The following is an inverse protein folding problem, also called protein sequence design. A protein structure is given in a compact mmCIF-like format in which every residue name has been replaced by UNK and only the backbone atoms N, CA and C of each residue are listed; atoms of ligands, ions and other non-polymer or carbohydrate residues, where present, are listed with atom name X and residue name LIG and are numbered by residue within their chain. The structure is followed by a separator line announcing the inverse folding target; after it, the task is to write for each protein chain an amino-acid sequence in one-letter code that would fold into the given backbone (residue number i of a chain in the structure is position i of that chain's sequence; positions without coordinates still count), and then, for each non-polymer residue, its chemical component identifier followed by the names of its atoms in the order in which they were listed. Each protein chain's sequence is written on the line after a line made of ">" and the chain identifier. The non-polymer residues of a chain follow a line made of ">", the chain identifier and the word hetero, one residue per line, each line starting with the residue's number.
data_IF_045570626641
#
_entry.id   IF_045570626641
#
_cell.length_a   1.000
_cell.length_b   1.000
_cell.length_c   1.000
_cell.angle_alpha   90.00
_cell.angle_beta   90.00
_cell.angle_gamma   90.00
#
_symmetry.space_group_name_H-M   'P 1'
#
loop_
_entity.id
_entity.type
_entity.pdbx_description
1 polymer ?
#
# COMPACT_ATOMS: atom_id res chain seq x y z
N UNK A 1 -13.81 11.61 -21.32
CA UNK A 1 -14.26 11.22 -19.89
C UNK A 1 -14.61 12.09 -18.90
N UNK A 2 -16.14 12.63 -18.19
CA UNK A 2 -16.21 13.59 -17.35
C UNK A 2 -15.18 13.07 -15.88
N UNK A 3 -14.49 14.04 -15.51
CA UNK A 3 -13.24 14.42 -14.57
C UNK A 3 -13.92 14.00 -13.31
N UNK A 4 -15.31 13.85 -13.07
CA UNK A 4 -15.41 13.48 -11.98
C UNK A 4 -15.42 11.62 -11.69
N UNK A 5 -15.53 10.75 -13.29
CA UNK A 5 -15.98 9.66 -13.16
C UNK A 5 -14.24 8.90 -13.07
N UNK A 6 -13.34 9.82 -13.51
CA UNK A 6 -11.66 9.81 -13.21
C UNK A 6 -11.39 9.65 -11.95
N UNK A 7 -12.02 10.30 -11.34
CA UNK A 7 -11.75 10.99 -10.02
C UNK A 7 -12.61 10.03 -8.57
N UNK A 8 -13.72 9.41 -9.15
CA UNK A 8 -14.29 8.74 -8.59
C UNK A 8 -13.43 7.31 -8.60
N UNK A 9 -12.73 6.60 -9.59
CA UNK A 9 -12.04 5.62 -10.57
C UNK A 9 -10.50 5.67 -9.56
N UNK A 10 -10.27 6.74 -8.80
CA UNK A 10 -9.01 7.09 -8.54
C UNK A 10 -9.09 6.61 -7.08
N UNK A 11 -10.17 7.10 -6.37
CA UNK A 11 -10.92 7.18 -5.41
C UNK A 11 -10.88 5.45 -4.94
N UNK A 12 -11.16 4.32 -6.04
CA UNK A 12 -11.75 3.27 -5.89
C UNK A 12 -10.16 2.26 -6.22
N UNK A 13 -9.43 2.76 -6.53
CA UNK A 13 -7.71 1.89 -6.84
C UNK A 13 -7.79 1.31 -5.47
N UNK A 14 -7.82 1.88 -4.61
CA UNK A 14 -7.39 1.28 -2.54
C UNK A 14 -8.08 0.52 -2.29
N UNK A 15 -9.31 0.05 -2.69
CA UNK A 15 -10.21 -0.97 -2.61
C UNK A 15 -10.00 -2.08 -3.77
N UNK A 16 -10.23 -1.49 -4.92
CA UNK A 16 -9.89 -2.68 -6.11
C UNK A 16 -8.65 -2.83 -6.20
N UNK A 17 -7.56 -2.62 -5.73
CA UNK A 17 -6.25 -3.55 -6.23
C UNK A 17 -6.35 -4.65 -5.06
N UNK A 18 -6.07 -4.30 -3.39
CA UNK A 18 -6.27 -5.57 -3.02
C UNK A 18 -7.38 -6.40 -3.38
N UNK A 19 -8.68 -6.11 -3.14
CA UNK A 19 -9.74 -7.12 -3.89
C UNK A 19 -9.61 -8.11 -4.77
N UNK A 20 -8.87 -7.38 -5.77
CA UNK A 20 -8.41 -7.84 -7.05
C UNK A 20 -7.18 -9.11 -6.67
N UNK A 21 -5.88 -8.66 -5.86
CA UNK A 21 -4.74 -9.32 -5.81
C UNK A 21 -4.73 -10.33 -4.86
N UNK A 22 -5.97 -10.64 -3.27
CA UNK A 22 -6.28 -11.16 -2.97
C UNK A 22 -6.61 -12.54 -3.45
N UNK A 23 -8.09 -12.56 -4.03
CA UNK A 23 -8.88 -13.76 -4.93
C UNK A 23 -8.18 -14.32 -5.68
N UNK A 24 -6.78 -13.84 -6.62
CA UNK A 24 -6.00 -13.55 -7.71
C UNK A 24 -5.40 -14.77 -7.18
N UNK A 25 -4.59 -14.21 -5.47
CA UNK A 25 -3.98 -15.21 -5.06
C UNK A 25 -4.41 -16.28 -4.98
N UNK A 26 -5.51 -16.40 -4.09
CA UNK A 26 -6.63 -17.53 -3.53
C UNK A 26 -6.90 -18.39 -4.51
N UNK A 27 -7.34 -17.97 -5.90
CA UNK A 27 -7.25 -18.85 -7.29
C UNK A 27 -5.53 -19.33 -7.75
N UNK A 28 -4.92 -18.98 -7.45
CA UNK A 28 -3.51 -19.27 -7.89
C UNK A 28 -3.47 -20.96 -7.35
N UNK A 29 -3.20 -19.73 -5.60
CA UNK A 29 -2.99 -21.24 -4.92
C UNK A 29 -3.73 -22.37 -4.64
N UNK A 30 -5.09 -22.48 -4.95
CA UNK A 30 -6.37 -23.34 -5.57
C UNK A 30 -5.70 -24.23 -6.73
N UNK A 31 -5.78 -23.61 -8.06
CA UNK A 31 -5.50 -24.14 -9.39
C UNK A 31 -3.87 -24.43 -9.94
N UNK A 32 -2.50 -24.19 -8.86
CA UNK A 32 -1.61 -24.53 -9.21
C UNK A 32 -0.78 -24.57 -7.54
N UNK A 33 0.32 -25.43 -7.66
CA UNK A 33 0.99 -25.33 -6.83
C UNK A 33 1.75 -24.21 -6.34
N UNK A 34 1.12 -22.90 -6.19
CA UNK A 34 1.82 -21.59 -5.99
C UNK A 34 1.43 -21.78 -5.00
N UNK A 35 2.14 -21.48 -3.86
CA UNK A 35 2.42 -21.08 -2.59
C UNK A 35 3.61 -20.02 -2.64
N UNK A 36 3.69 -18.72 -1.79
CA UNK A 36 4.76 -17.93 -1.91
C UNK A 36 5.91 -18.57 -0.92
N UNK A 37 5.48 -19.09 0.20
CA UNK A 37 6.38 -20.13 0.91
C UNK A 37 7.23 -21.24 0.30
N UNK A 38 6.68 -21.22 -0.77
CA UNK A 38 7.78 -22.39 -1.95
C UNK A 38 8.49 -21.79 -2.44
N UNK A 39 8.83 -20.33 -2.48
CA UNK A 39 10.07 -19.74 -3.17
C UNK A 39 11.01 -18.86 -2.20
N UNK A 40 11.91 -20.02 -2.05
CA UNK A 40 13.10 -20.12 -0.99
C UNK A 40 13.44 -18.65 -0.86
N UNK A 41 13.87 -17.65 -1.90
CA UNK A 41 13.97 -16.46 -1.26
C UNK A 41 12.97 -15.74 -0.72
N UNK A 42 11.65 -15.57 -0.92
CA UNK A 42 10.66 -15.41 0.08
C UNK A 42 10.73 -15.77 1.05
N UNK A 43 10.62 -17.42 1.39
CA UNK A 43 10.80 -18.01 2.47
C UNK A 43 12.14 -17.34 3.29
N UNK A 44 13.06 -16.85 3.36
CA UNK A 44 14.13 -16.74 3.71
C UNK A 44 14.30 -15.07 4.18
N UNK A 45 13.82 -14.47 3.29
CA UNK A 45 14.00 -12.89 3.24
C UNK A 45 12.82 -12.48 3.96
N UNK A 46 11.52 -12.62 3.79
CA UNK A 46 10.02 -12.42 3.92
C UNK A 46 10.14 -11.43 5.06
N UNK A 47 10.61 -11.44 6.40
CA UNK A 47 11.19 -10.65 7.22
C UNK A 47 11.51 -9.38 7.26
N UNK A 48 12.91 -9.19 6.83
CA UNK A 48 13.62 -8.60 6.02
C UNK A 48 12.58 -7.20 4.54
N UNK A 49 12.15 -8.12 3.99
CA UNK A 49 11.31 -7.59 2.88
C UNK A 49 9.86 -6.42 3.68
N UNK A 50 9.43 -7.35 4.66
CA UNK A 50 8.34 -6.30 5.28
C UNK A 50 9.07 -5.10 6.28
N UNK A 51 10.09 -5.32 6.63
CA UNK A 51 10.74 -4.17 7.34
C UNK A 51 10.97 -2.78 6.66
N UNK A 52 11.59 -3.53 4.93
CA UNK A 52 11.51 -2.26 4.17
C UNK A 52 10.35 -1.75 3.56
N UNK A 53 9.37 -2.66 3.61
CA UNK A 53 8.23 -1.90 2.96
C UNK A 53 7.82 -1.07 4.60
N UNK A 54 7.74 -1.33 5.32
CA UNK A 54 7.17 -0.12 6.84
C UNK A 54 7.87 0.50 6.58
N UNK A 55 9.53 0.73 6.28
CA UNK A 55 10.30 2.07 6.19
C UNK A 55 9.63 2.75 4.97
N UNK A 56 9.61 1.99 3.90
CA UNK A 56 8.77 2.99 2.84
C UNK A 56 7.71 3.44 3.15
N UNK A 57 6.34 2.91 3.52
CA UNK A 57 5.51 3.63 4.37
C UNK A 57 5.62 4.29 5.30
N UNK A 58 6.41 4.44 6.47
CA UNK A 58 6.93 5.49 7.42
C UNK A 58 7.37 6.68 6.74
N UNK A 59 8.25 6.47 5.72
CA UNK A 59 8.69 7.45 5.01
C UNK A 59 7.88 8.68 3.91
N UNK A 60 6.81 7.98 3.54
CA UNK A 60 5.47 8.41 3.12
C UNK A 60 4.97 8.97 3.61
N UNK A 61 4.67 8.46 5.04
CA UNK A 61 3.88 9.04 6.20
C UNK A 61 4.61 10.42 6.54
N UNK A 62 5.95 10.14 6.89
CA UNK A 62 6.98 11.62 6.69
C UNK A 62 6.70 12.89 6.00
N UNK A 63 6.71 11.96 5.08
CA UNK A 63 6.48 13.22 3.59
C UNK A 63 5.40 14.04 3.40
N UNK A 64 4.32 12.87 3.82
CA UNK A 64 3.02 13.89 3.71
C UNK A 64 2.60 14.86 4.87
N UNK A 65 3.40 14.80 5.89
CA UNK A 65 3.17 15.61 7.18
C UNK A 65 4.26 16.96 6.67
N UNK A 66 5.13 16.68 5.79
CA UNK A 66 6.04 17.83 5.57
C UNK A 66 5.85 18.49 4.31
N UNK A 67 5.41 18.32 3.53
CA UNK A 67 4.71 18.73 2.54
C UNK A 67 3.78 20.08 2.62
N UNK A 68 4.49 21.45 1.90
CA UNK A 68 3.78 22.40 2.24
C UNK A 68 1.72 22.67 1.44
N UNK A 69 1.40 23.59 2.48
CA UNK A 69 -0.10 24.36 1.95
C UNK A 69 0.37 24.90 0.25
N UNK A 70 -0.16 23.96 -0.30
CA UNK A 70 -0.77 24.58 -1.73
C UNK A 70 -1.77 24.58 -2.33
N UNK A 71 -2.43 25.00 -3.49
CA UNK A 71 -3.71 24.94 -3.80
C UNK A 71 -4.30 23.28 -4.32
N UNK A 72 -2.84 22.68 -4.77
CA UNK A 72 -2.78 21.17 -4.88
C UNK A 72 -3.45 20.68 -3.70
N UNK A 73 -2.85 20.76 -2.25
CA UNK A 73 -3.19 19.78 -1.13
C UNK A 73 -4.53 20.58 -1.04
N UNK A 74 -4.50 21.53 -0.98
CA UNK A 74 -6.31 22.24 -0.56
C UNK A 74 -7.45 21.18 -1.69
N UNK A 75 -6.71 21.18 -2.70
CA UNK A 75 -8.16 20.50 -3.27
C UNK A 75 -7.95 18.60 -2.93
N UNK A 76 -6.72 18.21 -3.00
CA UNK A 76 -6.69 17.12 -2.14
C UNK A 76 -7.32 16.41 -1.18
N UNK A 77 -7.52 17.35 0.52
CA UNK A 77 -8.26 17.82 1.02
C UNK A 77 -10.01 17.50 0.80
N UNK A 78 -10.44 18.90 -0.18
CA UNK A 78 -11.48 18.56 -0.96
C UNK A 78 -12.07 17.54 -1.18
N UNK A 79 -11.15 16.83 -2.30
CA UNK A 79 -11.76 15.61 -2.51
C UNK A 79 -11.54 14.12 -1.62
N UNK A 80 -10.69 14.40 -0.34
CA UNK A 80 -10.36 13.50 0.27
C UNK A 80 -9.61 12.55 0.36
N UNK A 81 -8.59 12.69 -0.93
CA UNK A 81 -7.52 11.83 -0.88
C UNK A 81 -6.26 11.78 0.00
N UNK A 82 -6.54 13.15 0.47
CA UNK A 82 -5.50 12.98 1.60
C UNK A 82 -6.06 11.59 2.69
N UNK A 83 -7.34 11.58 2.96
CA UNK A 83 -8.04 10.67 4.05
C UNK A 83 -7.37 9.27 3.54
N UNK A 84 -7.46 9.09 1.74
CA UNK A 84 -7.02 7.34 1.88
C UNK A 84 -6.04 7.44 1.66
N UNK A 85 -4.90 8.46 1.26
CA UNK A 85 -3.46 7.74 1.76
C UNK A 85 -3.23 7.63 2.60
N UNK A 86 -4.07 8.62 3.62
CA UNK A 86 -3.27 8.40 5.53
C UNK A 86 -3.86 6.84 5.67
N UNK A 87 -5.27 7.10 4.85
CA UNK A 87 -5.93 5.05 5.67
C UNK A 87 -4.92 3.96 4.89
N UNK A 88 -4.53 4.01 3.86
CA UNK A 88 -3.96 2.89 3.33
C UNK A 88 -2.53 2.82 3.97
N UNK A 89 -1.39 3.91 4.03
CA UNK A 89 -0.33 3.90 4.77
C UNK A 89 -0.45 3.20 6.24
N UNK A 90 -1.67 3.57 6.98
CA UNK A 90 -1.98 3.17 8.23
C UNK A 90 -2.54 1.81 8.27
N UNK A 91 -2.97 0.90 7.45
CA UNK A 91 -3.59 -0.27 7.18
C UNK A 91 -2.39 -1.02 6.93
N UNK A 92 -1.52 -0.26 5.95
CA UNK A 92 -0.08 -1.07 5.77
C UNK A 92 0.95 -0.99 7.10
N UNK A 93 1.12 -0.38 7.99
CA UNK A 93 1.57 -0.15 8.77
C UNK A 93 1.09 -1.01 9.99
N UNK A 94 -0.62 -1.03 10.15
CA UNK A 94 -0.93 -1.76 11.11
C UNK A 94 -0.62 -3.30 10.21
N UNK A 95 -0.65 -3.92 9.09
CA UNK A 95 -0.50 -4.81 8.47
C UNK A 95 1.35 -5.85 8.68
N UNK A 96 2.17 -4.92 8.81
CA UNK A 96 3.36 -5.01 8.98
C UNK A 96 3.38 -5.47 10.58
N UNK A 97 3.06 -4.62 11.35
CA UNK A 97 3.18 -4.56 12.90
C UNK A 97 2.12 -6.33 13.28
N UNK A 98 1.62 -6.56 12.58
CA UNK A 98 0.92 -7.98 12.71
C UNK A 98 1.74 -9.22 12.56
N UNK A 99 2.15 -8.74 10.93
CA UNK A 99 3.03 -9.75 10.45
C UNK A 99 4.30 -10.16 11.24
N UNK A 100 4.88 -8.86 11.70
CA UNK A 100 6.14 -9.21 12.74
C UNK A 100 5.95 -9.97 13.78
N UNK A 101 4.69 -9.83 14.80
CA UNK A 101 4.33 -9.87 15.68
C UNK A 101 3.82 -11.43 15.54
N UNK A 102 3.31 -12.25 13.72
CA UNK A 102 3.04 -13.51 14.12
C UNK A 102 3.77 -14.27 13.24
N UNK A 103 5.41 -13.46 12.85
CA UNK A 103 6.78 -14.45 12.54
C UNK A 103 7.29 -14.51 13.97
N UNK A 104 7.67 -13.68 14.77
CA UNK A 104 8.26 -13.79 15.91
C UNK A 104 7.52 -15.00 16.46
N UNK A 105 6.35 -15.03 16.59
CA UNK A 105 5.41 -16.22 16.97
C UNK A 105 5.27 -17.48 16.88
N UNK A 106 6.46 -17.43 15.26
CA UNK A 106 6.15 -18.42 14.13
C UNK A 106 4.50 -18.99 14.47
N UNK A 107 3.22 -18.24 14.44
CA UNK A 107 2.03 -18.57 14.05
C UNK A 107 1.23 -17.98 12.76
N UNK A 108 0.60 -18.95 12.33
CA UNK A 108 -0.48 -19.01 11.17
C UNK A 108 0.36 -18.38 9.95
N UNK A 109 1.25 -19.08 9.09
CA UNK A 109 2.35 -19.32 8.56
C UNK A 109 1.43 -18.48 7.21
N UNK A 110 0.19 -18.89 7.00
CA UNK A 110 -0.50 -18.68 5.82
C UNK A 110 -1.22 -17.64 5.96
N UNK A 111 -1.46 -17.12 7.03
CA UNK A 111 -2.11 -15.50 7.07
C UNK A 111 -0.59 -14.45 6.60
N UNK A 112 0.40 -14.68 7.18
CA UNK A 112 1.75 -14.08 7.08
C UNK A 112 1.68 -13.45 5.49
N UNK A 113 1.56 -14.74 4.31
CA UNK A 113 1.38 -14.45 3.41
C UNK A 113 0.39 -13.43 2.83
N UNK A 114 -0.65 -13.41 3.47
CA UNK A 114 -1.93 -12.52 2.84
C UNK A 114 -1.99 -11.01 3.10
N UNK A 115 -0.37 -10.97 4.50
CA UNK A 115 -0.85 -9.79 5.13
C UNK A 115 0.57 -9.43 4.12
N UNK A 116 1.54 -10.19 3.88
CA UNK A 116 2.49 -9.58 2.59
C UNK A 116 1.90 -9.17 1.68
N UNK A 117 1.29 -9.49 1.12
CA UNK A 117 0.56 -8.86 -0.26
C UNK A 117 -0.58 -7.53 0.10
N UNK A 118 -1.05 -7.88 1.39
CA UNK A 118 -1.77 -6.50 2.00
C UNK A 118 -0.57 -5.56 2.15
N UNK A 119 0.71 -5.43 2.67
CA UNK A 119 1.49 -4.64 2.97
C UNK A 119 2.20 -4.18 1.61
N UNK A 120 2.35 -4.92 0.62
CA UNK A 120 3.12 -4.92 -0.78
C UNK A 120 1.85 -3.71 -1.24
N UNK A 121 0.61 -4.26 -1.49
CA UNK A 121 -0.62 -3.09 -1.85
C UNK A 121 -0.68 -2.15 -1.38
N UNK A 122 -0.29 -1.59 -0.16
CA UNK A 122 -0.40 -0.42 0.22
C UNK A 122 0.32 0.54 0.55
N UNK A 123 1.78 0.23 0.15
CA UNK A 123 3.23 0.59 0.26
C UNK A 123 2.94 0.98 -1.67
N UNK A 124 2.89 -0.42 -2.63
CA UNK A 124 2.33 0.58 -4.65
C UNK A 124 1.46 1.81 -4.28
N UNK A 125 0.23 1.47 -3.48
CA UNK A 125 -0.34 2.65 -3.71
C UNK A 125 -0.07 4.13 -3.01
N UNK A 126 0.57 3.78 -1.98
CA UNK A 126 1.12 4.80 -1.04
C UNK A 126 2.26 5.58 -1.94
N UNK A 127 2.82 5.15 -2.34
CA UNK A 127 4.33 5.56 -3.15
C UNK A 127 3.48 6.18 -4.68
N UNK A 128 2.70 5.45 -5.36
CA UNK A 128 2.33 6.32 -6.54
C UNK A 128 1.62 7.64 -6.13
N UNK A 129 0.83 7.49 -5.08
CA UNK A 129 -0.16 8.30 -4.80
C UNK A 129 1.05 9.46 -4.18
N UNK A 130 2.05 9.77 -3.54
CA UNK A 130 3.00 10.51 -2.59
C UNK A 130 3.82 11.29 -4.14
N UNK A 131 3.93 9.96 -4.87
CA UNK A 131 4.80 10.66 -6.35
C UNK A 131 3.90 11.70 -7.58
N UNK A 132 2.65 11.21 -7.53
CA UNK A 132 1.56 12.44 -8.15
C UNK A 132 1.56 13.55 -7.46
N UNK A 133 1.87 13.36 -6.11
CA UNK A 133 1.36 14.93 -5.35
C UNK A 133 2.87 15.68 -5.41
N UNK A 134 4.07 15.20 -5.15
CA UNK A 134 4.83 15.48 -5.42
C UNK A 134 5.48 16.59 -7.28
N UNK A 135 5.06 15.55 -7.92
CA UNK A 135 4.94 16.15 -9.07
C UNK A 135 4.39 17.22 -9.20
N UNK A 136 2.70 17.00 -9.17
CA UNK A 136 1.76 18.50 -8.99
C UNK A 136 2.14 19.62 -8.59
N UNK A 137 2.69 19.11 -6.95
CA UNK A 137 3.21 20.59 -6.48
C UNK A 137 4.55 21.46 -7.21
N UNK A 138 5.55 20.52 -7.93
CA UNK A 138 6.49 20.59 -9.04
C UNK A 138 6.25 21.41 -9.83
N UNK A 139 5.31 21.18 -10.00
CA UNK A 139 4.62 21.99 -11.76
C UNK A 139 4.03 23.27 -11.20
N UNK A 140 3.33 23.38 -9.95
CA UNK A 140 2.69 24.51 -9.46
C UNK A 140 3.62 26.01 -9.01
N UNK A 141 5.03 25.51 -9.01
CA UNK A 141 6.28 26.34 -8.66
C UNK A 141 7.46 26.36 -9.69
N UNK A 142 7.12 25.69 -11.01
CA UNK A 142 7.90 26.33 -12.52
C UNK A 142 6.97 27.17 -12.94
#
# INVERSE_FOLDING_TARGET
>A
MPRFIYEKLNIYIYIVVPVIVLPTYYLLNKHTIFVLSTISTYHEYKFEFVLTLLSVLLTVFGLMFSLPETKYRQLMRIYKHDEIINRTILIGILSCLIFSFLFLTEMLPKLQEYLFLIIFCETAISTVWIYMTLQAIGKERS
#
